data_IF_252489965395
#
_entry.id   IF_252489965395
#
_cell.length_a   1.000
_cell.length_b   1.000
_cell.length_c   1.000
_cell.angle_alpha   90.00
_cell.angle_beta   90.00
_cell.angle_gamma   90.00
#
_symmetry.space_group_name_H-M   'P 1'
#
loop_
_entity.id
_entity.type
_entity.pdbx_description
1 polymer ?
#
# COMPACT_ATOMS: atom_id res chain seq x y z
N UNK A 1 8.31 -2.73 -6.45
CA UNK A 1 8.28 -1.29 -5.57
C UNK A 1 7.27 -1.10 -4.46
N UNK A 2 7.34 0.24 -3.40
CA UNK A 2 6.66 0.33 -2.63
C UNK A 2 4.79 0.66 -2.65
N UNK A 3 4.20 0.17 -2.05
CA UNK A 3 2.65 0.59 -2.91
C UNK A 3 2.37 2.49 -2.70
N UNK A 4 3.19 2.94 -1.87
CA UNK A 4 3.28 4.17 -1.63
C UNK A 4 4.04 5.13 -3.03
N UNK A 5 4.83 4.38 -3.57
CA UNK A 5 5.39 5.01 -4.87
C UNK A 5 5.15 4.55 -6.55
N UNK A 6 4.02 3.22 -6.25
CA UNK A 6 3.09 2.60 -7.15
C UNK A 6 1.53 3.88 -7.00
N UNK A 7 1.16 4.22 -6.36
CA UNK A 7 0.57 5.10 -6.42
C UNK A 7 0.42 6.69 -6.90
N UNK A 8 1.84 6.98 -6.33
CA UNK A 8 2.33 8.60 -6.64
C UNK A 8 3.06 8.48 -8.47
N UNK A 9 3.59 6.94 -9.19
CA UNK A 9 3.76 7.29 -9.84
C UNK A 9 2.48 7.56 -11.24
N UNK A 10 1.18 7.32 -10.68
CA UNK A 10 0.53 7.78 -12.12
C UNK A 10 -0.47 8.60 -11.57
N UNK A 11 -1.16 9.81 -11.62
CA UNK A 11 -2.17 10.80 -11.23
C UNK A 11 -3.32 9.61 -12.22
N UNK A 12 -4.09 9.26 -11.08
CA UNK A 12 -5.23 8.93 -10.54
C UNK A 12 -5.51 7.15 -10.03
N UNK A 13 -4.29 6.34 -9.91
CA UNK A 13 -4.19 5.27 -9.32
C UNK A 13 -4.52 5.15 -7.29
N UNK A 14 -4.47 6.06 -7.25
CA UNK A 14 -5.31 6.48 -5.36
C UNK A 14 -6.67 6.46 -5.82
N UNK A 15 -7.47 6.92 -6.88
CA UNK A 15 -8.75 7.35 -7.48
C UNK A 15 -9.21 5.57 -7.77
N UNK A 16 -8.50 4.76 -8.99
CA UNK A 16 -8.58 3.35 -9.07
C UNK A 16 -8.59 2.61 -7.87
N UNK A 17 -7.97 2.58 -7.10
CA UNK A 17 -7.56 1.64 -6.37
C UNK A 17 -9.07 2.09 -5.01
N UNK A 18 -9.11 3.07 -4.62
CA UNK A 18 -10.20 3.31 -3.84
C UNK A 18 -11.58 2.66 -4.55
N UNK A 19 -11.79 3.06 -5.79
CA UNK A 19 -12.56 1.78 -6.54
C UNK A 19 -12.75 0.74 -6.69
N UNK A 20 -11.56 0.00 -6.96
CA UNK A 20 -11.01 -1.40 -6.55
C UNK A 20 -11.08 -1.91 -5.46
N UNK A 21 -10.64 -1.37 -4.62
CA UNK A 21 -10.99 -2.20 -3.23
C UNK A 21 -12.28 -1.87 -2.09
N UNK A 22 -13.02 -1.25 -3.10
CA UNK A 22 -14.23 -0.51 -2.23
C UNK A 22 -14.12 0.20 -1.12
N UNK A 23 -12.86 1.26 -1.14
CA UNK A 23 -12.66 1.60 0.05
C UNK A 23 -12.24 3.32 -0.14
N UNK A 24 -12.77 4.59 0.93
CA UNK A 24 -12.51 5.84 0.89
C UNK A 24 -11.14 5.71 0.04
N UNK A 25 -10.94 7.17 -0.39
CA UNK A 25 -9.48 7.39 -0.49
C UNK A 25 -8.37 7.59 0.75
N UNK A 26 -9.26 8.17 1.62
CA UNK A 26 -8.38 8.20 3.21
C UNK A 26 -8.11 7.06 3.46
N UNK A 27 -9.01 6.15 3.57
CA UNK A 27 -7.93 4.49 3.71
C UNK A 27 -7.08 3.76 2.53
N UNK A 28 -7.21 4.39 1.25
CA UNK A 28 -6.12 4.08 0.30
C UNK A 28 -5.02 4.86 0.67
N UNK A 29 -4.90 6.03 1.47
CA UNK A 29 -4.11 6.71 1.51
C UNK A 29 -3.37 6.46 2.85
N UNK A 30 -3.94 6.10 3.91
CA UNK A 30 -2.91 6.00 5.13
C UNK A 30 -2.44 4.58 4.53
N UNK A 31 -3.03 3.25 3.56
CA UNK A 31 -2.11 2.44 3.17
C UNK A 31 -0.78 3.28 2.53
N UNK A 32 -0.22 4.23 2.61
CA UNK A 32 0.92 4.52 2.44
C UNK A 32 2.01 4.36 4.09
N UNK A 33 1.22 3.96 4.63
CA UNK A 33 1.96 3.30 6.48
C UNK A 33 2.02 2.17 6.34
N UNK A 34 1.49 1.17 5.52
CA UNK A 34 1.18 0.02 5.67
C UNK A 34 0.21 -0.70 5.00
N UNK A 35 0.25 -1.40 4.47
CA UNK A 35 -0.95 -2.03 3.10
C UNK A 35 -1.54 -3.46 4.08
N UNK A 36 -3.01 -3.63 4.61
CA UNK A 36 -3.42 -4.25 5.50
C UNK A 36 -3.33 -5.79 5.33
N UNK A 37 -2.92 -6.82 6.29
CA UNK A 37 -1.93 -8.05 6.21
C UNK A 37 -3.12 -8.56 4.67
N UNK A 38 -4.24 -8.81 5.14
CA UNK A 38 -5.99 -9.31 4.37
C UNK A 38 -6.00 -8.83 2.95
N UNK A 39 -5.25 -7.54 3.00
CA UNK A 39 -4.87 -7.16 1.57
C UNK A 39 -4.21 -7.08 0.53
N UNK A 40 -2.77 -7.79 0.96
CA UNK A 40 -1.67 -7.79 0.45
C UNK A 40 -1.64 -8.37 -0.49
N UNK A 41 -2.41 -10.07 -0.58
CA UNK A 41 -2.34 -10.58 -2.00
C UNK A 41 -3.41 -10.36 -3.18
N UNK A 42 -4.15 -9.02 -2.58
CA UNK A 42 -4.98 -8.43 -3.35
C UNK A 42 -4.23 -7.32 -4.19
N UNK A 43 -3.82 -6.81 -3.60
CA UNK A 43 -2.63 -5.44 -4.00
C UNK A 43 -1.85 -5.85 -4.56
N UNK A 44 -1.01 -7.15 -4.70
CA UNK A 44 -0.32 -7.66 -5.35
C UNK A 44 -0.86 -7.83 -7.13
N UNK A 45 -2.07 -8.74 -6.81
CA UNK A 45 -2.27 -9.29 -7.74
C UNK A 45 -3.33 -7.60 -8.98
N UNK A 46 -3.74 -6.79 -8.42
CA UNK A 46 -4.06 -5.85 -8.66
C UNK A 46 -2.90 -4.91 -9.40
N UNK A 47 -2.08 -4.68 -8.93
CA UNK A 47 -0.62 -4.10 -9.44
C UNK A 47 0.06 -4.61 -10.59
N UNK A 48 -0.38 -6.09 -10.61
CA UNK A 48 0.36 -7.12 -11.87
C UNK A 48 1.80 -7.66 -11.47
N UNK A 49 1.93 -7.77 -10.22
CA UNK A 49 3.25 -7.85 -9.33
C UNK A 49 4.37 -6.86 -9.15
N UNK A 50 3.69 -5.65 -9.64
CA UNK A 50 4.67 -4.44 -9.73
C UNK A 50 4.91 -4.44 -8.08
N UNK A 51 4.17 -4.02 -7.32
CA UNK A 51 3.67 -4.58 -5.81
C UNK A 51 4.31 -5.93 -5.20
N UNK A 52 4.73 -5.97 -4.60
CA UNK A 52 5.49 -7.57 -4.17
C UNK A 52 4.86 -8.02 -2.74
N UNK A 53 4.91 -9.03 -2.24
CA UNK A 53 4.00 -9.17 -0.79
C UNK A 53 5.39 -9.21 -0.12
N UNK A 54 6.70 -9.59 -0.34
CA UNK A 54 7.89 -9.18 -0.19
C UNK A 54 8.20 -7.39 0.69
N UNK A 55 7.82 -6.83 0.00
CA UNK A 55 8.10 -5.28 -0.18
C UNK A 55 6.79 -4.85 0.34
N UNK A 56 5.51 -5.10 1.07
CA UNK A 56 4.96 -4.61 1.80
C UNK A 56 5.42 -5.30 3.40
N UNK A 57 5.67 -6.47 3.11
CA UNK A 57 6.06 -6.78 4.87
C UNK A 57 6.69 -6.08 5.24
N UNK A 58 7.99 -5.54 4.67
CA UNK A 58 9.61 -4.93 4.65
C UNK A 58 8.86 -3.64 4.92
N UNK A 59 7.90 -2.82 4.33
CA UNK A 59 7.40 -1.17 4.64
C UNK A 59 6.78 -1.96 6.28
N UNK A 60 5.53 -2.77 6.32
CA UNK A 60 5.10 -2.89 7.56
C UNK A 60 6.20 -3.01 9.21
N UNK A 61 6.72 -4.01 8.22
CA UNK A 61 8.11 -4.46 9.35
C UNK A 61 9.31 -2.97 9.66
N UNK A 62 9.27 -2.01 8.75
CA UNK A 62 10.25 -0.98 9.08
C UNK A 62 9.08 0.07 10.19
N UNK A 63 7.92 0.40 9.55
CA UNK A 63 7.31 1.06 10.27
C UNK A 63 6.89 0.46 11.97
N UNK A 64 6.99 -0.94 11.59
CA UNK A 64 6.67 -1.10 13.42
C UNK A 64 7.87 -1.12 14.28
N UNK A 65 9.22 -0.80 13.25
CA UNK A 65 10.73 -1.17 14.18
C UNK A 65 10.71 0.70 14.31
N UNK A 66 10.30 1.69 13.75
CA UNK A 66 10.49 2.87 14.42
C UNK A 66 9.95 3.09 15.87
N UNK A 67 11.24 3.28 16.45
CA UNK A 67 10.97 3.41 17.78
C UNK A 67 10.30 4.99 17.57
N UNK A 68 8.87 4.81 18.51
CA UNK A 68 8.34 6.29 19.07
C UNK A 68 9.79 6.98 19.68
N UNK A 69 10.81 7.72 19.29
CA UNK A 69 11.15 8.83 19.89
C UNK A 69 10.26 9.85 20.67
N UNK A 70 10.03 9.21 22.22
CA UNK A 70 9.03 10.72 22.82
C UNK A 70 10.03 11.28 23.85
#
# INVERSE_FOLDING_TARGET
MMFSTWLDAEKGRAKAASKHFNRSKAAISQWRAGVPLDLMLKVRDYTGNEVTLEEMLQERTAAAQQPTSR
#
